data_IF_190767222498
#
_entry.id   IF_190767222498
#
_cell.length_a   1.000
_cell.length_b   1.000
_cell.length_c   1.000
_cell.angle_alpha   90.00
_cell.angle_beta   90.00
_cell.angle_gamma   90.00
#
_symmetry.space_group_name_H-M   'P 1'
#
loop_
_entity.id
_entity.type
_entity.pdbx_description
1 polymer ?
#
# COMPACT_ATOMS: atom_id res chain seq x y z
N UNK A 1 -16.35 -9.44 14.09
CA UNK A 1 -15.95 -8.99 13.62
C UNK A 1 -15.17 -9.02 13.14
N UNK A 2 -14.85 -8.71 12.69
CA UNK A 2 -14.39 -8.78 12.08
C UNK A 2 -13.99 -8.35 11.40
N UNK A 3 -13.85 -7.85 10.66
CA UNK A 3 -13.84 -7.73 9.92
C UNK A 3 -12.49 -7.14 9.37
N UNK A 4 -11.91 -7.66 7.99
CA UNK A 4 -10.74 -7.46 7.26
C UNK A 4 -11.21 -6.38 6.83
N UNK A 5 -10.76 -5.11 7.27
CA UNK A 5 -10.49 -4.22 5.79
C UNK A 5 -8.90 -3.52 5.79
N UNK A 6 -8.70 -4.92 4.98
CA UNK A 6 -6.83 -4.47 5.01
C UNK A 6 -6.79 -4.63 3.59
N UNK A 7 -5.82 -4.89 2.89
CA UNK A 7 -5.64 -5.48 1.52
C UNK A 7 -3.95 -5.39 1.32
N UNK A 8 -3.30 -6.42 0.29
CA UNK A 8 -2.10 -6.45 0.38
C UNK A 8 -1.87 -6.36 -1.29
N UNK A 9 -1.20 -5.66 -1.24
CA UNK A 9 -0.45 -5.37 -2.58
C UNK A 9 0.71 -5.79 -2.83
N UNK A 10 1.37 -6.59 -3.78
CA UNK A 10 2.69 -6.97 -4.21
C UNK A 10 3.14 -6.06 -5.16
N UNK A 11 4.78 -5.45 -4.66
CA UNK A 11 5.22 -4.33 -5.62
C UNK A 11 6.48 -5.23 -5.88
N UNK A 12 7.13 -4.47 -6.85
CA UNK A 12 8.20 -4.66 -6.81
C UNK A 12 9.43 -3.79 -7.22
N UNK A 13 10.89 -3.33 -6.95
CA UNK A 13 11.28 -1.88 -7.21
C UNK A 13 11.56 -1.58 -5.58
N UNK A 14 11.28 -1.99 -4.70
CA UNK A 14 11.35 -1.74 -2.91
C UNK A 14 12.43 -2.96 -2.72
N UNK A 15 13.58 -2.43 -1.79
CA UNK A 15 14.82 -2.26 -1.91
C UNK A 15 15.70 -2.56 -0.86
N UNK A 16 14.68 -1.07 0.14
CA UNK A 16 15.50 -0.77 1.59
C UNK A 16 14.37 -0.17 2.06
N UNK A 17 14.47 0.08 3.58
CA UNK A 17 14.01 0.82 4.49
C UNK A 17 13.58 1.80 3.81
N UNK A 18 14.31 2.60 3.61
CA UNK A 18 13.72 3.92 2.79
C UNK A 18 12.79 4.06 1.90
N UNK A 19 12.42 3.50 1.43
CA UNK A 19 11.54 2.15 0.45
C UNK A 19 9.96 2.34 1.14
N UNK A 20 10.44 1.92 2.04
CA UNK A 20 9.16 1.35 2.90
C UNK A 20 8.94 2.31 3.57
N UNK A 21 9.47 3.29 4.18
CA UNK A 21 9.11 4.65 4.58
C UNK A 21 8.38 5.69 4.08
N UNK A 22 8.88 5.53 2.76
CA UNK A 22 8.43 6.72 1.42
C UNK A 22 7.24 5.88 1.00
N UNK A 23 6.91 4.64 0.99
CA UNK A 23 4.99 4.22 0.45
C UNK A 23 4.71 4.62 1.83
N UNK A 24 5.29 4.26 2.88
CA UNK A 24 3.72 4.41 3.96
C UNK A 24 3.75 5.82 3.83
N UNK A 25 4.85 6.99 4.14
CA UNK A 25 4.36 8.23 4.16
C UNK A 25 3.41 8.80 2.84
N UNK A 26 3.42 7.90 1.98
CA UNK A 26 2.58 8.95 0.61
C UNK A 26 1.88 7.89 0.94
N UNK A 27 1.41 6.49 0.76
CA UNK A 27 0.25 6.25 0.94
C UNK A 27 -1.05 6.74 2.59
N UNK A 28 -0.14 7.00 3.61
CA UNK A 28 -1.25 7.47 4.87
C UNK A 28 -1.81 8.70 4.17
N UNK A 29 -1.07 8.91 3.24
CA UNK A 29 -2.06 10.78 2.97
C UNK A 29 -3.07 11.00 2.12
N UNK A 30 -3.44 9.19 1.67
CA UNK A 30 -4.68 9.00 0.76
C UNK A 30 -5.57 8.51 1.95
N UNK A 31 -7.19 9.12 1.38
CA UNK A 31 -8.12 9.31 2.24
C UNK A 31 -8.64 7.76 2.73
N UNK A 32 -8.91 7.29 4.08
CA UNK A 32 -9.87 6.56 4.11
C UNK A 32 -8.83 5.03 4.04
N UNK A 33 -7.39 5.81 4.58
CA UNK A 33 -6.23 5.03 4.79
C UNK A 33 -5.95 4.88 6.94
N UNK A 34 -6.18 4.13 6.81
CA UNK A 34 -5.77 3.89 8.83
C UNK A 34 -4.39 3.83 8.83
N UNK A 35 -4.05 2.57 8.48
CA UNK A 35 -2.18 3.19 8.52
C UNK A 35 -1.82 1.78 7.24
N UNK A 36 -0.55 1.62 7.15
CA UNK A 36 0.33 1.26 5.87
C UNK A 36 1.32 0.30 6.30
N UNK A 37 2.24 -0.51 6.01
CA UNK A 37 2.82 -0.99 6.56
C UNK A 37 3.60 -2.15 5.18
N UNK A 38 4.76 -1.38 4.72
CA UNK A 38 5.62 -1.76 3.44
C UNK A 38 6.83 -2.78 4.28
N UNK A 39 6.81 -3.66 3.33
CA UNK A 39 7.77 -5.01 3.79
C UNK A 39 9.29 -4.59 2.72
N UNK A 40 10.05 -4.56 2.64
CA UNK A 40 10.83 -4.95 1.29
C UNK A 40 11.48 -6.18 1.40
N UNK A 41 11.17 -7.14 2.32
CA UNK A 41 11.95 -8.30 1.96
C UNK A 41 11.03 -8.97 1.64
N UNK A 42 9.33 -8.50 1.14
CA UNK A 42 8.32 -9.70 0.74
C UNK A 42 7.77 -8.93 -0.91
N UNK A 43 7.99 -7.50 -0.42
CA UNK A 43 7.78 -6.75 -1.48
C UNK A 43 5.85 -6.80 -1.44
N UNK A 44 5.48 -6.67 0.01
CA UNK A 44 4.24 -6.60 -0.02
C UNK A 44 3.65 -5.34 0.93
N UNK A 45 2.35 -4.96 0.11
CA UNK A 45 2.29 -3.39 1.31
C UNK A 45 1.16 -3.78 1.80
N UNK A 46 1.33 -3.76 3.02
CA UNK A 46 -0.49 -4.27 3.61
C UNK A 46 -0.87 -2.90 3.82
N UNK A 47 -2.38 -2.36 3.73
CA UNK A 47 -3.03 -1.48 4.27
C UNK A 47 -4.22 -1.48 4.45
N UNK A 48 -4.55 -0.60 5.77
CA UNK A 48 -5.54 -0.71 6.58
C UNK A 48 -6.46 0.37 6.01
N UNK A 49 -7.57 0.25 6.34
CA UNK A 49 -8.71 1.35 5.41
C UNK A 49 -9.97 1.29 6.34
N UNK A 50 -10.61 2.17 6.66
CA UNK A 50 -11.63 2.09 7.64
C UNK A 50 -13.08 1.57 6.72
N UNK A 51 -12.49 1.89 5.74
CA UNK A 51 -14.22 1.26 4.66
C UNK A 51 -13.20 0.89 3.61
N UNK A 52 -13.42 -0.12 3.48
CA UNK A 52 -12.71 -1.25 2.17
C UNK A 52 -13.15 -0.82 0.82
N UNK A 53 -14.54 -0.07 0.92
CA UNK A 53 -15.23 0.21 -0.10
C UNK A 53 -14.99 1.04 -0.92
N UNK A 54 -14.68 2.19 -0.25
CA UNK A 54 -14.70 3.39 -0.67
C UNK A 54 -12.98 3.60 -0.25
N UNK A 55 -12.13 2.58 -0.37
CA UNK A 55 -10.66 2.82 -0.79
C UNK A 55 -10.72 2.35 -2.26
N UNK A 56 -9.70 3.32 -2.40
CA UNK A 56 -9.35 4.00 -3.83
C UNK A 56 -8.40 2.95 -4.54
N UNK A 57 -8.30 1.69 -5.13
CA UNK A 57 -7.29 0.95 -5.49
C UNK A 57 -6.58 1.47 -6.87
N UNK A 58 -7.29 2.02 -7.46
CA UNK A 58 -6.59 3.05 -8.57
C UNK A 58 -5.87 3.76 -8.27
N UNK A 59 -6.48 4.95 -7.30
CA UNK A 59 -5.20 5.89 -7.21
C UNK A 59 -4.12 5.39 -6.05
N UNK A 60 -4.15 4.52 -5.44
CA UNK A 60 -2.88 3.77 -4.70
C UNK A 60 -1.94 2.83 -5.63
N UNK A 61 -2.82 3.02 -6.67
CA UNK A 61 -1.61 1.56 -7.74
C UNK A 61 -0.97 2.86 -8.38
N UNK A 62 -1.70 4.02 -8.80
CA UNK A 62 -1.00 5.19 -9.58
C UNK A 62 -0.02 6.05 -8.81
N UNK A 63 -0.49 6.06 -7.15
CA UNK A 63 0.75 6.57 -6.10
C UNK A 63 2.08 5.69 -6.29
N UNK A 64 2.06 4.12 -6.34
CA UNK A 64 2.98 3.28 -6.42
C UNK A 64 3.69 3.33 -7.74
N UNK A 65 3.07 3.58 -8.71
CA UNK A 65 3.92 3.72 -9.96
C UNK A 65 4.46 4.79 -9.99
N UNK A 66 3.89 6.38 -9.32
CA UNK A 66 4.54 7.51 -9.21
C UNK A 66 5.74 7.45 -8.67
N UNK A 67 6.11 6.52 -7.70
CA UNK A 67 7.67 6.24 -6.81
C UNK A 67 8.29 5.31 -7.65
N UNK A 68 7.83 4.61 -8.95
CA UNK A 68 8.98 3.89 -9.37
C UNK A 68 8.82 2.75 -9.21
N UNK A 69 7.41 1.92 -8.26
CA UNK A 69 7.53 0.80 -8.20
C UNK A 69 6.16 0.37 -9.22
N UNK A 70 6.52 -0.96 -9.77
CA UNK A 70 5.51 -2.25 -10.37
C UNK A 70 4.77 -2.92 -9.47
N UNK A 71 3.24 -2.46 -9.73
CA UNK A 71 2.23 -3.44 -9.33
C UNK A 71 2.03 -4.46 -9.54
N UNK A 72 2.50 -5.78 -8.93
CA UNK A 72 2.83 -7.12 -9.01
C UNK A 72 1.57 -7.81 -9.25
N UNK A 73 0.53 -7.49 -8.00
CA UNK A 73 -0.64 -8.40 -7.76
C UNK A 73 -1.10 -7.58 -6.63
N UNK A 74 -2.49 -7.27 -6.49
CA UNK A 74 -3.07 -7.27 -5.38
C UNK A 74 -3.93 -8.43 -4.78
N UNK A 75 -3.61 -8.65 -3.15
CA UNK A 75 -4.03 -9.06 -2.63
C UNK A 75 -5.91 -9.63 -2.28
#
# INVERSE_FOLDING_TARGET
MEKNNKIEIRISGMSCTGCENRVENVLKNVENIESVNANYNTGIVEIETNNIKDLDIDMIKETLEDLGYDILEVL
#
